data_IF_610630618854
#
_entry.id   IF_610630618854
#
_cell.length_a   1.000
_cell.length_b   1.000
_cell.length_c   1.000
_cell.angle_alpha   90.00
_cell.angle_beta   90.00
_cell.angle_gamma   90.00
#
_symmetry.space_group_name_H-M   'P 1'
#
loop_
_entity.id
_entity.type
_entity.pdbx_description
1 polymer ?
#
# COMPACT_ATOMS: atom_id res chain seq x y z
N UNK A 1 5.00 13.61 -21.12
CA UNK A 1 4.02 13.15 -20.77
C UNK A 1 3.89 13.28 -20.40
N UNK A 2 3.25 13.54 -20.26
CA UNK A 2 2.64 13.16 -19.57
C UNK A 2 1.78 13.40 -19.61
N UNK A 3 1.91 13.23 -19.16
CA UNK A 3 1.10 13.40 -18.26
C UNK A 3 -0.11 13.69 -18.34
N UNK A 4 -0.21 13.89 -18.72
CA UNK A 4 -1.01 14.44 -18.00
C UNK A 4 -2.74 14.30 -18.51
N UNK A 5 -2.23 13.78 -18.88
CA UNK A 5 -3.47 13.63 -19.21
C UNK A 5 -4.30 13.00 -18.31
N UNK A 6 -4.50 12.98 -18.12
CA UNK A 6 -5.08 12.74 -17.40
C UNK A 6 -5.93 12.86 -17.08
N UNK A 7 -6.40 13.83 -16.90
CA UNK A 7 -7.33 14.27 -16.32
C UNK A 7 -8.22 14.26 -16.80
N UNK A 8 -9.45 14.53 -16.44
CA UNK A 8 -10.05 14.48 -17.60
C UNK A 8 -10.86 14.76 -16.52
N UNK A 9 -10.74 15.60 -15.63
CA UNK A 9 -11.91 16.11 -15.19
C UNK A 9 -12.06 15.31 -13.54
N UNK A 10 -11.39 13.85 -13.76
CA UNK A 10 -11.68 13.57 -12.48
C UNK A 10 -10.67 13.54 -11.58
N UNK A 11 -10.75 13.87 -10.91
CA UNK A 11 -10.25 13.71 -9.56
C UNK A 11 -9.12 12.63 -8.81
N UNK A 12 -8.05 12.61 -8.79
CA UNK A 12 -7.18 11.69 -8.64
C UNK A 12 -7.27 11.58 -6.67
N UNK A 13 -7.42 10.52 -6.23
CA UNK A 13 -6.93 10.62 -5.00
C UNK A 13 -6.25 9.16 -4.34
N UNK A 14 -5.52 9.61 -3.32
CA UNK A 14 -4.87 8.91 -2.99
C UNK A 14 -5.45 7.66 -2.02
N UNK A 15 -5.50 6.80 -1.59
CA UNK A 15 -5.76 5.85 -0.79
C UNK A 15 -5.49 5.70 0.16
N UNK A 16 -3.95 4.89 -0.19
CA UNK A 16 -2.85 4.81 0.84
C UNK A 16 -1.10 5.10 0.62
N UNK A 17 -0.63 5.03 1.36
CA UNK A 17 1.07 5.14 1.06
C UNK A 17 1.58 3.77 1.12
N UNK A 18 2.09 3.18 0.96
CA UNK A 18 2.96 2.05 1.18
C UNK A 18 4.42 2.15 1.91
N UNK A 19 5.18 1.76 2.87
CA UNK A 19 6.55 1.74 3.20
C UNK A 19 6.86 0.75 2.90
N UNK A 20 7.70 0.06 2.51
CA UNK A 20 8.62 -0.88 2.22
C UNK A 20 10.11 -0.76 2.79
N UNK A 21 10.04 -1.57 4.31
CA UNK A 21 11.49 -1.38 4.88
C UNK A 21 12.24 -2.34 5.36
N UNK A 22 13.44 -2.63 5.24
CA UNK A 22 13.79 -3.59 5.98
C UNK A 22 14.39 -3.52 7.17
N UNK A 23 14.28 -4.42 8.06
CA UNK A 23 14.57 -4.17 9.61
C UNK A 23 15.18 -5.45 9.99
N UNK A 24 16.38 -5.46 10.14
CA UNK A 24 17.14 -6.99 10.33
C UNK A 24 16.81 -7.85 9.19
N UNK A 25 16.50 -8.94 9.87
CA UNK A 25 15.66 -9.97 8.94
C UNK A 25 14.91 -9.78 7.98
N UNK A 26 13.93 -8.87 8.49
CA UNK A 26 12.68 -9.09 8.49
C UNK A 26 12.02 -7.74 7.68
N UNK A 27 11.15 -7.99 6.30
CA UNK A 27 10.76 -6.90 5.56
C UNK A 27 9.69 -6.63 6.14
N UNK A 28 9.33 -5.10 6.12
CA UNK A 28 7.86 -4.40 6.74
C UNK A 28 7.48 -3.80 5.87
N UNK A 29 6.47 -3.91 5.45
CA UNK A 29 5.38 -3.10 5.04
C UNK A 29 4.42 -2.46 5.46
N UNK A 30 4.15 -0.81 5.84
CA UNK A 30 3.17 -0.44 6.55
C UNK A 30 2.35 0.47 5.60
N UNK A 31 0.87 0.41 5.68
CA UNK A 31 0.09 1.12 4.82
C UNK A 31 -0.57 2.22 5.43
N UNK A 32 -0.49 3.33 4.74
CA UNK A 32 -1.28 4.73 5.67
C UNK A 32 -2.15 4.74 4.64
N UNK A 33 -3.62 4.28 5.03
CA UNK A 33 -4.72 4.84 4.28
C UNK A 33 -5.02 6.09 4.64
N UNK A 34 -5.96 6.23 4.11
CA UNK A 34 -6.69 7.72 4.00
C UNK A 34 -7.35 7.95 5.06
N UNK A 35 -8.11 7.10 5.48
CA UNK A 35 -8.87 7.35 6.79
C UNK A 35 -7.81 7.36 8.27
N UNK A 36 -6.64 7.61 8.01
CA UNK A 36 -5.64 7.69 9.00
C UNK A 36 -5.16 6.16 9.87
N UNK A 37 -5.94 5.03 9.62
CA UNK A 37 -5.33 3.47 9.82
C UNK A 37 -4.25 3.86 9.38
N UNK A 38 -3.33 2.93 10.10
CA UNK A 38 -1.82 2.25 9.83
C UNK A 38 -1.78 0.96 10.08
N UNK A 39 -1.65 0.05 9.21
CA UNK A 39 -1.58 -1.43 8.98
C UNK A 39 -0.02 -1.74 8.77
N UNK A 40 0.71 -3.07 9.58
CA UNK A 40 1.94 -3.12 9.37
C UNK A 40 1.83 -4.88 9.25
N UNK A 41 2.81 -4.82 8.12
CA UNK A 41 3.04 -6.83 7.78
C UNK A 41 4.20 -6.48 7.94
N UNK A 42 4.52 -7.77 8.69
CA UNK A 42 6.12 -8.12 9.00
C UNK A 42 6.18 -9.76 8.52
N UNK A 43 7.62 -9.69 7.62
CA UNK A 43 7.42 -11.51 7.44
C UNK A 43 9.33 -11.34 6.88
N UNK A 44 9.71 -12.87 6.90
CA UNK A 44 11.47 -12.84 6.51
C UNK A 44 11.04 -12.34 4.92
N UNK A 45 10.38 -12.91 4.35
CA UNK A 45 10.39 -13.23 3.27
C UNK A 45 9.36 -11.96 2.48
N UNK A 46 9.63 -11.99 0.89
CA UNK A 46 9.76 -10.24 0.41
C UNK A 46 8.34 -10.49 0.19
N UNK A 47 8.25 -11.41 -0.28
CA UNK A 47 6.96 -12.24 -1.43
C UNK A 47 5.94 -12.34 -0.42
N UNK A 48 6.21 -12.58 1.00
CA UNK A 48 5.06 -13.27 1.81
C UNK A 48 4.85 -11.76 1.93
N UNK A 49 5.52 -10.82 3.05
CA UNK A 49 4.77 -9.62 3.33
C UNK A 49 3.78 -8.93 2.11
N UNK A 50 4.01 -9.55 0.95
CA UNK A 50 3.08 -8.45 -0.29
C UNK A 50 2.14 -9.09 -0.17
N UNK A 51 1.90 -10.73 -0.20
CA UNK A 51 1.06 -11.33 0.03
C UNK A 51 -0.27 -10.88 0.58
N UNK A 52 0.24 -11.00 1.99
CA UNK A 52 -0.43 -10.76 3.00
C UNK A 52 -0.83 -9.17 3.43
N UNK A 53 0.02 -8.09 2.72
CA UNK A 53 -0.48 -6.61 2.49
C UNK A 53 -1.51 -6.61 1.37
N UNK A 54 -1.32 -7.33 0.10
CA UNK A 54 -2.53 -7.70 -0.93
C UNK A 54 -3.71 -8.03 -0.36
N UNK A 55 -3.57 -8.84 0.01
CA UNK A 55 -5.30 -9.86 0.84
C UNK A 55 -5.72 -8.84 1.30
N UNK A 56 -5.42 -8.34 2.72
CA UNK A 56 -5.68 -7.66 3.71
C UNK A 56 -6.27 -5.84 3.15
N UNK A 57 -5.44 -5.57 2.25
CA UNK A 57 -6.19 -3.93 2.10
C UNK A 57 -6.65 -4.09 0.91
N UNK A 58 -6.78 -5.32 0.14
CA UNK A 58 -8.22 -5.76 -0.80
C UNK A 58 -9.42 -5.49 -0.05
N UNK A 59 -9.18 -6.15 0.72
CA UNK A 59 -10.21 -6.17 2.19
C UNK A 59 -11.06 -4.80 2.54
N UNK A 60 -10.16 -4.22 2.85
CA UNK A 60 -10.28 -2.87 3.41
C UNK A 60 -10.73 -1.73 2.13
N UNK A 61 -9.97 -2.03 0.73
CA UNK A 61 -10.26 -1.03 -0.05
C UNK A 61 -11.13 -1.21 -1.18
N UNK A 62 -11.06 -2.93 -1.26
CA UNK A 62 -11.92 -3.24 -2.36
C UNK A 62 -13.03 -3.31 -1.82
N UNK A 63 -14.68 -3.70 -2.83
CA UNK A 63 -15.43 -3.48 -2.40
C UNK A 63 -16.15 -5.14 -2.75
#
# INVERSE_FOLDING_TARGET
>A
MDTGYNQTGKAMETVCHIEIIKDGRDFVARAHLSNGSVKEYRHQIFEDVLTEMVIDLQEELGE
#
